data_IF_910760736399
#
_entry.id   IF_910760736399
#
_cell.length_a   1.000
_cell.length_b   1.000
_cell.length_c   1.000
_cell.angle_alpha   90.00
_cell.angle_beta   90.00
_cell.angle_gamma   90.00
#
_symmetry.space_group_name_H-M   'P 1'
#
loop_
_entity.id
_entity.type
_entity.pdbx_description
1 polymer ?
#
# COMPACT_ATOMS: atom_id res chain seq x y z
N UNK A 1 7.84 -32.95 -14.43
CA UNK A 1 7.53 -31.69 -14.21
C UNK A 1 8.48 -31.29 -13.30
N UNK A 2 9.60 -32.00 -13.20
CA UNK A 2 10.74 -31.39 -12.69
C UNK A 2 11.86 -30.52 -13.32
N UNK A 3 11.54 -30.73 -14.70
CA UNK A 3 12.27 -29.82 -15.18
C UNK A 3 12.38 -28.45 -15.54
N UNK A 4 11.22 -27.46 -15.18
CA UNK A 4 10.75 -26.54 -14.91
C UNK A 4 11.24 -25.69 -13.88
N UNK A 5 10.81 -26.79 -13.03
CA UNK A 5 11.21 -25.72 -11.50
C UNK A 5 12.62 -25.77 -10.72
N UNK A 6 13.50 -26.53 -11.75
CA UNK A 6 15.25 -26.65 -11.39
C UNK A 6 15.72 -25.87 -11.85
N UNK A 7 14.82 -25.19 -13.28
CA UNK A 7 15.62 -24.52 -14.43
C UNK A 7 15.19 -23.14 -13.79
N UNK A 8 14.07 -22.34 -13.18
CA UNK A 8 13.75 -21.92 -12.43
C UNK A 8 14.82 -21.20 -11.47
N UNK A 9 14.85 -22.10 -10.52
CA UNK A 9 15.74 -22.36 -9.29
C UNK A 9 17.07 -21.74 -9.53
N UNK A 10 17.57 -22.68 -10.42
CA UNK A 10 18.86 -21.93 -10.94
C UNK A 10 19.12 -20.52 -11.58
N UNK A 11 18.22 -20.52 -12.33
CA UNK A 11 18.19 -18.79 -12.96
C UNK A 11 17.85 -17.65 -11.72
N UNK A 12 17.38 -17.91 -10.39
CA UNK A 12 17.03 -16.74 -9.52
C UNK A 12 18.11 -16.89 -8.86
N UNK A 13 19.11 -18.11 -8.82
CA UNK A 13 20.70 -18.13 -8.28
C UNK A 13 21.20 -16.99 -8.95
N UNK A 14 21.30 -17.33 -10.08
CA UNK A 14 21.72 -16.44 -11.35
C UNK A 14 21.66 -14.57 -10.94
N UNK A 15 20.49 -14.43 -10.70
CA UNK A 15 20.24 -13.40 -10.46
C UNK A 15 20.76 -12.65 -9.09
N UNK A 16 20.27 -14.02 -8.12
CA UNK A 16 20.74 -13.32 -6.74
C UNK A 16 22.26 -13.02 -7.00
N UNK A 17 22.87 -13.73 -7.42
CA UNK A 17 24.50 -13.72 -7.96
C UNK A 17 25.29 -12.26 -8.36
N UNK A 18 24.42 -11.84 -9.52
CA UNK A 18 24.10 -10.49 -9.64
C UNK A 18 24.33 -9.85 -8.90
N UNK A 19 22.63 -9.69 -8.43
CA UNK A 19 22.42 -9.13 -7.11
C UNK A 19 23.49 -8.47 -6.00
N UNK A 20 24.28 -9.50 -5.60
CA UNK A 20 24.79 -9.52 -4.57
C UNK A 20 26.01 -8.44 -5.20
N UNK A 21 26.62 -8.90 -6.25
CA UNK A 21 27.62 -8.34 -6.82
C UNK A 21 27.65 -6.89 -7.31
N UNK A 22 26.20 -6.38 -7.30
CA UNK A 22 25.72 -5.11 -8.37
C UNK A 22 25.54 -4.09 -6.43
N UNK A 23 25.08 -4.92 -5.43
CA UNK A 23 25.06 -4.23 -4.46
C UNK A 23 26.35 -4.00 -3.23
N UNK A 24 27.47 -4.93 -3.53
CA UNK A 24 28.44 -4.42 -2.99
C UNK A 24 29.10 -3.53 -3.87
N UNK A 25 29.29 -3.22 -5.10
CA UNK A 25 29.45 -2.31 -6.00
C UNK A 25 28.81 -0.86 -5.89
N UNK A 26 27.66 -1.11 -5.09
CA UNK A 26 26.71 0.15 -4.99
C UNK A 26 26.30 0.57 -5.97
N UNK A 27 25.53 0.10 -6.69
CA UNK A 27 24.96 0.21 -8.13
C UNK A 27 23.83 -0.37 -8.03
N UNK A 28 22.77 1.21 -7.52
CA UNK A 28 21.69 1.05 -7.13
C UNK A 28 20.41 0.74 -8.92
N UNK A 29 21.06 1.58 -9.70
CA UNK A 29 20.10 0.69 -10.71
C UNK A 29 20.47 -0.49 -10.73
N UNK A 30 21.73 -1.22 -10.93
CA UNK A 30 21.81 -2.76 -11.39
C UNK A 30 20.98 -3.40 -10.44
N UNK A 31 21.31 -3.23 -9.02
CA UNK A 31 20.99 -4.18 -8.14
C UNK A 31 19.09 -4.14 -7.89
N UNK A 32 18.01 -2.37 -8.29
CA UNK A 32 17.18 -2.62 -8.64
C UNK A 32 16.55 -3.32 -9.53
N UNK A 33 17.50 -3.78 -10.69
CA UNK A 33 17.09 -4.69 -11.70
C UNK A 33 17.38 -5.54 -11.75
N UNK A 34 18.69 -6.25 -10.86
CA UNK A 34 18.25 -7.45 -10.53
C UNK A 34 17.50 -8.24 -9.58
N UNK A 35 16.86 -7.19 -8.85
CA UNK A 35 15.81 -7.37 -7.76
C UNK A 35 14.52 -7.41 -8.62
N UNK A 36 13.76 -7.36 -9.45
CA UNK A 36 13.15 -6.81 -10.51
C UNK A 36 12.65 -7.55 -11.11
N UNK A 37 14.03 -8.36 -11.87
CA UNK A 37 13.91 -9.40 -12.68
C UNK A 37 13.60 -10.32 -11.95
N UNK A 38 14.51 -11.14 -10.96
CA UNK A 38 13.87 -12.18 -10.07
C UNK A 38 12.30 -11.96 -9.89
N UNK A 39 11.53 -10.79 -9.30
CA UNK A 39 10.23 -11.04 -9.36
C UNK A 39 9.57 -11.52 -10.49
N UNK A 40 10.22 -10.69 -11.68
CA UNK A 40 9.86 -10.79 -13.08
C UNK A 40 9.72 -12.80 -13.35
N UNK A 41 10.60 -13.45 -13.12
CA UNK A 41 11.00 -14.47 -13.26
C UNK A 41 9.77 -15.47 -12.34
N UNK A 42 9.83 -14.91 -11.31
CA UNK A 42 9.20 -15.76 -10.43
C UNK A 42 7.03 -15.71 -10.66
N UNK A 43 7.04 -14.68 -11.47
CA UNK A 43 5.70 -14.48 -11.88
C UNK A 43 5.37 -14.94 -13.26
N UNK A 44 6.43 -14.69 -14.19
CA UNK A 44 6.09 -15.43 -15.54
C UNK A 44 6.03 -16.99 -15.60
N UNK A 45 6.95 -17.67 -14.16
CA UNK A 45 6.67 -18.99 -14.02
C UNK A 45 5.52 -19.43 -13.23
N UNK A 46 5.06 -18.52 -12.78
CA UNK A 46 3.43 -18.50 -12.11
C UNK A 46 3.52 -19.10 -10.47
N UNK A 47 4.95 -18.93 -10.54
CA UNK A 47 5.01 -19.28 -8.87
C UNK A 47 5.21 -18.41 -7.75
N UNK A 48 3.96 -18.27 -6.96
CA UNK A 48 3.96 -17.23 -6.64
C UNK A 48 4.15 -17.69 -5.07
N UNK A 49 4.14 -18.78 -4.88
CA UNK A 49 5.49 -19.26 -3.43
C UNK A 49 6.69 -18.77 -3.40
N UNK A 50 7.38 -19.09 -4.61
CA UNK A 50 8.49 -18.52 -4.87
C UNK A 50 8.77 -17.02 -4.48
N UNK A 51 7.89 -16.61 -5.08
CA UNK A 51 8.06 -14.81 -5.53
C UNK A 51 7.63 -14.31 -3.76
N UNK A 52 6.93 -14.81 -3.38
CA UNK A 52 6.69 -14.63 -1.72
C UNK A 52 8.29 -14.97 -0.98
N UNK A 53 8.37 -16.12 -0.90
CA UNK A 53 10.19 -16.34 -0.70
C UNK A 53 10.75 -14.95 -0.65
N UNK A 54 10.90 -15.25 -2.06
CA UNK A 54 12.31 -14.50 -2.74
C UNK A 54 11.96 -12.64 -2.05
N UNK A 55 10.99 -12.16 -2.05
CA UNK A 55 10.60 -11.03 -1.28
C UNK A 55 11.02 -11.29 0.20
N UNK A 56 10.72 -11.60 1.14
CA UNK A 56 11.18 -11.82 2.47
C UNK A 56 12.48 -12.17 2.26
N UNK A 57 13.40 -13.10 1.78
CA UNK A 57 14.66 -12.94 1.83
C UNK A 57 15.20 -11.86 1.27
N UNK A 58 14.98 -10.90 0.02
CA UNK A 58 15.40 -9.68 -0.39
C UNK A 58 15.27 -8.77 0.67
N UNK A 59 14.61 -8.70 1.12
CA UNK A 59 13.73 -8.08 2.13
C UNK A 59 14.61 -7.79 3.63
N UNK A 60 15.14 -8.65 3.59
CA UNK A 60 15.65 -9.08 5.23
C UNK A 60 17.36 -9.26 5.05
N UNK A 61 17.56 -9.12 3.49
CA UNK A 61 19.40 -9.56 3.35
C UNK A 61 20.39 -8.43 4.10
N UNK A 62 20.89 -8.40 4.54
CA UNK A 62 21.71 -7.42 5.39
C UNK A 62 22.25 -6.49 4.24
N UNK A 63 21.99 -5.15 4.64
CA UNK A 63 22.82 -4.14 3.55
C UNK A 63 21.95 -4.18 2.37
N UNK A 64 21.02 -4.38 2.21
CA UNK A 64 20.25 -4.08 0.99
C UNK A 64 19.91 -2.80 1.02
N UNK A 65 19.90 -2.17 -0.24
CA UNK A 65 19.85 -1.21 -1.13
C UNK A 65 18.10 -0.53 -0.52
N UNK A 66 17.54 0.71 0.26
CA UNK A 66 16.24 1.26 0.73
C UNK A 66 15.26 1.37 -1.17
N UNK A 67 16.19 1.43 -1.79
CA UNK A 67 15.73 2.05 -3.33
C UNK A 67 15.17 0.78 -4.04
N UNK A 68 15.74 -0.30 -3.88
CA UNK A 68 15.97 -1.47 -4.49
C UNK A 68 14.11 -2.16 -4.06
N UNK A 69 14.47 -2.42 -2.27
CA UNK A 69 13.11 -2.59 -1.37
C UNK A 69 11.84 -1.77 -1.97
N UNK A 70 12.29 -0.65 -1.89
CA UNK A 70 11.08 0.11 -3.00
C UNK A 70 10.27 -0.16 -4.03
N UNK A 71 11.39 -0.43 -4.94
CA UNK A 71 10.83 -1.33 -6.26
C UNK A 71 10.24 -2.30 -6.28
N UNK A 72 10.86 -3.39 -5.55
CA UNK A 72 10.64 -4.72 -5.25
C UNK A 72 9.06 -5.30 -4.58
N UNK A 73 8.96 -3.86 -3.78
CA UNK A 73 7.50 -3.92 -3.25
C UNK A 73 6.06 -2.80 -4.28
N UNK A 74 6.97 -1.95 -5.52
CA UNK A 74 6.01 -1.44 -5.98
C UNK A 74 5.62 -2.35 -7.10
N UNK A 75 6.61 -3.24 -7.73
CA UNK A 75 6.42 -4.08 -8.53
C UNK A 75 5.41 -5.23 -8.20
N UNK A 76 5.25 -5.74 -7.00
CA UNK A 76 4.84 -7.03 -6.17
C UNK A 76 3.17 -6.39 -6.33
N UNK A 77 3.18 -5.09 -5.91
CA UNK A 77 2.15 -4.76 -5.83
C UNK A 77 1.01 -4.55 -6.86
N UNK A 78 1.82 -4.94 -8.20
CA UNK A 78 0.91 -4.12 -9.60
C UNK A 78 0.42 -5.70 -9.83
N UNK A 79 1.52 -6.79 -9.39
CA UNK A 79 0.81 -8.48 -9.30
C UNK A 79 -0.15 -8.84 -8.68
N UNK A 80 -0.45 -8.31 -7.58
CA UNK A 80 -1.72 -8.17 -6.68
C UNK A 80 -3.14 -8.71 -7.47
N UNK A 81 -3.04 -7.73 -8.52
CA UNK A 81 -4.86 -8.04 -8.81
C UNK A 81 -4.34 -8.50 -10.56
N UNK A 82 -3.93 -9.46 -10.38
CA UNK A 82 -3.38 -10.65 -11.60
C UNK A 82 -2.94 -11.91 -11.00
N UNK A 83 -3.48 -12.00 -9.83
CA UNK A 83 -3.13 -13.42 -8.91
C UNK A 83 -4.47 -14.55 -9.17
N UNK A 84 -4.48 -15.20 -9.47
CA UNK A 84 -5.26 -16.44 -9.74
C UNK A 84 -6.25 -16.90 -8.91
N UNK A 85 -6.18 -16.56 -8.01
CA UNK A 85 -7.20 -16.73 -7.06
C UNK A 85 -6.92 -16.05 -5.41
N UNK A 86 -8.09 -15.84 -4.68
CA UNK A 86 -8.35 -15.33 -3.44
C UNK A 86 -7.04 -15.53 -2.48
N UNK A 87 -6.90 -16.67 -2.06
CA UNK A 87 -5.84 -17.37 -1.30
C UNK A 87 -4.22 -16.57 -1.25
N UNK A 88 -3.76 -16.96 -3.02
CA UNK A 88 -2.83 -16.39 -3.26
C UNK A 88 -2.56 -14.67 -3.25
N UNK A 89 -3.32 -14.50 -3.24
CA UNK A 89 -4.09 -12.44 -3.74
C UNK A 89 -3.42 -12.26 -2.07
N UNK A 90 -4.18 -13.09 -0.74
CA UNK A 90 -4.26 -12.66 0.49
C UNK A 90 -2.71 -13.19 0.72
N UNK A 91 -2.37 -13.82 0.57
CA UNK A 91 -0.99 -14.63 0.75
C UNK A 91 -0.03 -13.48 0.28
N UNK A 92 0.11 -13.08 -0.75
CA UNK A 92 1.08 -11.74 -1.36
C UNK A 92 1.24 -10.52 -0.48
N UNK A 93 -0.36 -9.79 -0.53
CA UNK A 93 -0.63 -9.00 0.10
C UNK A 93 0.04 -8.75 1.85
N UNK A 94 -0.16 -9.93 3.01
CA UNK A 94 0.12 -10.54 3.90
C UNK A 94 1.66 -10.49 3.98
N UNK A 95 2.73 -10.90 2.68
CA UNK A 95 3.66 -11.12 2.71
C UNK A 95 4.25 -9.27 2.70
N UNK A 96 4.20 -8.30 1.16
CA UNK A 96 4.08 -7.34 1.17
C UNK A 96 4.00 -6.24 2.35
N UNK A 97 3.15 -7.02 3.14
CA UNK A 97 2.73 -5.77 5.21
C UNK A 97 3.80 -6.06 5.24
N UNK A 98 3.90 -7.57 5.67
CA UNK A 98 5.06 -7.83 6.73
C UNK A 98 6.92 -7.65 6.13
N UNK A 99 6.55 -7.54 5.00
CA UNK A 99 8.16 -6.66 4.73
C UNK A 99 8.33 -5.15 4.80
N UNK A 100 7.42 -4.44 4.51
CA UNK A 100 7.17 -2.95 4.21
C UNK A 100 6.81 -2.51 5.86
N UNK A 101 6.73 -3.66 6.97
CA UNK A 101 6.82 -3.11 8.74
C UNK A 101 8.04 -2.50 9.07
N UNK A 102 7.48 -1.58 9.80
CA UNK A 102 8.54 -0.74 10.26
C UNK A 102 9.82 -0.06 9.45
N UNK A 103 9.26 -0.11 7.69
CA UNK A 103 10.30 0.69 6.96
C UNK A 103 9.60 2.28 6.38
N UNK A 104 9.78 3.24 7.21
CA UNK A 104 9.39 4.11 6.98
C UNK A 104 9.22 5.30 5.43
N UNK A 105 10.24 4.43 4.42
CA UNK A 105 10.22 4.44 3.20
C UNK A 105 8.98 3.88 1.94
N UNK A 106 8.72 2.77 2.49
CA UNK A 106 7.37 2.57 2.41
C UNK A 106 6.34 2.33 2.77
N UNK A 107 6.21 3.32 3.63
CA UNK A 107 4.60 3.38 4.51
C UNK A 107 3.49 3.41 3.66
N UNK A 108 3.82 4.42 2.29
CA UNK A 108 2.50 4.75 1.83
C UNK A 108 2.03 3.56 1.19
N UNK A 109 2.97 2.60 0.20
CA UNK A 109 2.59 1.44 -0.33
C UNK A 109 2.00 0.42 0.93
N UNK A 110 2.92 0.41 2.17
CA UNK A 110 2.23 -0.50 3.30
C UNK A 110 0.37 -0.15 3.73
N UNK A 111 0.23 1.52 3.49
CA UNK A 111 -1.30 1.83 4.00
C UNK A 111 -1.51 1.58 2.62
N UNK A 112 -1.79 1.37 1.11
CA UNK A 112 -2.22 1.09 0.79
C UNK A 112 -3.01 -0.77 -0.14
N UNK A 113 -1.82 -1.07 0.77
CA UNK A 113 -1.85 -2.85 1.22
C UNK A 113 -2.67 -3.26 2.00
N UNK A 114 -2.67 -2.42 3.05
CA UNK A 114 -3.69 -2.49 4.08
C UNK A 114 -5.08 -2.06 3.68
N UNK A 115 -5.16 -0.91 2.88
CA UNK A 115 -6.37 -0.53 2.11
C UNK A 115 -7.34 -1.75 1.50
N UNK A 116 -6.36 -2.79 0.55
CA UNK A 116 -7.10 -3.50 -0.01
C UNK A 116 -6.99 -4.87 0.84
N UNK A 117 -6.30 -5.26 1.49
CA UNK A 117 -6.87 -6.46 2.53
C UNK A 117 -8.11 -5.74 3.41
N UNK A 118 -8.26 -4.82 3.83
CA UNK A 118 -9.77 -4.82 4.61
C UNK A 118 -10.72 -4.11 3.35
N UNK A 119 -10.54 -4.31 2.18
CA UNK A 119 -11.59 -4.53 1.18
C UNK A 119 -11.67 -6.16 0.92
N UNK A 120 -11.03 -6.72 0.50
CA UNK A 120 -11.26 -8.04 0.79
C UNK A 120 -12.04 -8.47 2.10
N UNK A 121 -11.58 -8.44 3.47
CA UNK A 121 -12.14 -8.88 4.52
C UNK A 121 -13.30 -8.44 4.97
N UNK A 122 -13.76 -6.86 4.58
CA UNK A 122 -15.07 -6.55 3.53
C UNK A 122 -16.00 -7.51 3.42
N UNK A 123 -15.49 -8.09 1.76
CA UNK A 123 -15.66 -8.74 1.08
C UNK A 123 -16.59 -9.94 1.43
N UNK A 124 -15.69 -10.33 2.39
CA UNK A 124 -16.21 -11.79 3.21
C UNK A 124 -16.71 -11.51 4.46
N UNK A 125 -17.53 -10.16 4.63
CA UNK A 125 -18.07 -9.85 5.64
C UNK A 125 -18.07 -9.91 7.15
N UNK A 126 -16.18 -9.57 7.24
CA UNK A 126 -15.46 -9.42 8.24
C UNK A 126 -14.98 -8.08 8.53
N UNK A 127 -16.20 -7.18 8.49
CA UNK A 127 -16.02 -5.70 8.99
C UNK A 127 -15.67 -5.50 9.95
N UNK A 128 -15.32 -5.97 10.99
CA UNK A 128 -14.73 -5.94 12.19
C UNK A 128 -13.11 -5.55 12.05
N UNK A 129 -12.53 -6.91 11.36
CA UNK A 129 -11.47 -6.70 11.30
C UNK A 129 -10.70 -6.20 10.25
N UNK A 130 -11.66 -5.87 9.32
CA UNK A 130 -11.49 -4.60 8.33
C UNK A 130 -11.31 -3.61 8.69
N UNK A 131 -12.06 -3.24 9.67
CA UNK A 131 -11.92 -1.49 10.52
C UNK A 131 -10.72 -1.62 11.45
N UNK A 132 -10.32 -2.93 12.29
CA UNK A 132 -9.55 -2.71 13.20
C UNK A 132 -8.32 -2.66 12.31
N UNK A 133 -8.12 -3.51 11.07
CA UNK A 133 -6.44 -3.19 9.97
C UNK A 133 -6.52 -1.81 9.54
N UNK A 134 -7.37 -0.69 9.60
CA UNK A 134 -7.40 0.29 8.50
C UNK A 134 -7.04 1.18 9.61
N UNK A 135 -7.29 1.14 11.30
CA UNK A 135 -7.11 1.77 12.14
C UNK A 135 -5.78 1.90 12.47
N UNK A 136 -4.94 0.75 11.86
CA UNK A 136 -3.59 0.59 12.78
C UNK A 136 -2.85 1.68 11.66
N UNK A 137 -3.19 2.48 10.71
CA UNK A 137 -2.49 3.06 9.89
C UNK A 137 -2.77 4.64 10.12
N UNK A 138 -2.57 5.80 10.19
CA UNK A 138 -2.36 6.91 10.83
C UNK A 138 -2.08 7.70 9.01
N UNK A 139 -2.30 7.93 8.54
CA UNK A 139 -2.51 8.24 7.30
C UNK A 139 -1.75 9.77 7.10
N UNK A 140 -2.62 10.72 8.65
CA UNK A 140 -2.08 11.96 8.86
C UNK A 140 -1.12 12.24 9.27
N UNK A 141 -0.29 11.27 9.51
CA UNK A 141 1.51 11.70 9.58
C UNK A 141 2.16 11.78 8.81
N UNK A 142 1.34 10.97 7.46
CA UNK A 142 2.74 10.60 6.22
C UNK A 142 2.50 12.25 5.49
N UNK A 143 3.92 12.71 5.24
CA UNK A 143 4.30 13.82 5.04
C UNK A 143 4.35 13.48 3.65
N UNK A 144 4.70 12.84 2.57
CA UNK A 144 4.93 12.56 1.15
C UNK A 144 3.59 12.11 0.64
N UNK A 145 2.31 11.47 1.63
CA UNK A 145 1.36 11.16 0.66
C UNK A 145 0.29 12.39 0.13
N UNK A 146 -0.13 11.71 -0.59
CA UNK A 146 -1.01 13.03 -1.81
C UNK A 146 -2.31 13.04 -0.34
N UNK A 147 -2.78 14.32 -0.54
CA UNK A 147 -3.90 15.27 0.76
C UNK A 147 -5.06 14.54 0.24
N UNK A 148 -5.97 14.24 -1.00
CA UNK A 148 -6.90 13.75 -1.40
C UNK A 148 -6.32 12.03 -0.69
N UNK A 149 -5.59 12.01 -0.94
CA UNK A 149 -5.18 10.02 -0.97
C UNK A 149 -5.68 10.13 1.16
N UNK A 150 -4.97 11.28 1.83
CA UNK A 150 -5.06 10.70 3.60
C UNK A 150 -6.80 11.31 3.39
N UNK A 151 -7.21 11.90 2.69
CA UNK A 151 -8.49 12.20 3.43
C UNK A 151 -9.56 11.40 3.06
N UNK A 152 -9.29 10.45 1.83
CA UNK A 152 -10.01 9.37 0.97
C UNK A 152 -9.85 8.12 2.11
N UNK A 153 -8.45 8.03 2.68
CA UNK A 153 -8.17 6.88 3.63
C UNK A 153 -9.17 7.20 5.11
N UNK A 154 -9.10 8.24 5.47
CA UNK A 154 -9.85 8.94 6.79
C UNK A 154 -11.17 8.50 6.38
N UNK A 155 -11.62 9.21 5.52
CA UNK A 155 -13.48 8.69 5.24
C UNK A 155 -13.44 6.99 5.06
N UNK A 156 -12.98 6.62 4.62
CA UNK A 156 -12.86 4.98 4.72
C UNK A 156 -12.72 4.38 5.99
N UNK A 157 -11.98 4.71 6.99
CA UNK A 157 -12.07 4.61 8.11
C UNK A 157 -12.88 4.64 9.26
N UNK A 158 -13.62 6.00 8.67
CA UNK A 158 -15.35 6.44 9.32
C UNK A 158 -16.42 5.32 8.65
N UNK A 159 -16.08 5.33 7.83
CA UNK A 159 -17.17 4.65 7.51
C UNK A 159 -17.38 3.12 7.44
N UNK A 160 -16.10 2.34 7.85
CA UNK A 160 -15.75 1.12 8.27
C UNK A 160 -16.14 0.84 9.87
N UNK A 161 -16.28 2.09 10.97
CA UNK A 161 -15.96 2.05 12.01
C UNK A 161 -18.17 2.26 12.07
N UNK A 162 -18.63 3.05 11.22
CA UNK A 162 -20.07 3.33 11.16
C UNK A 162 -20.41 1.94 10.96
N UNK A 163 -20.18 1.39 9.73
CA UNK A 163 -20.42 -0.23 9.53
C UNK A 163 -20.22 -1.46 10.65
N UNK A 164 -19.32 -0.65 11.82
CA UNK A 164 -19.14 -2.05 12.58
C UNK A 164 -20.00 -1.07 14.00
N UNK A 165 -20.92 -0.20 13.96
CA UNK A 165 -21.92 0.59 14.85
C UNK A 165 -20.55 0.90 15.91
N UNK A 166 -19.51 1.61 15.57
CA UNK A 166 -18.21 2.21 16.72
C UNK A 166 -18.41 3.86 16.09
N UNK A 167 -19.60 4.31 16.67
CA UNK A 167 -19.38 5.74 16.47
C UNK A 167 -18.96 6.87 17.36
N UNK A 168 -18.16 6.23 18.04
CA UNK A 168 -16.74 7.43 18.99
C UNK A 168 -15.80 6.95 18.50
N UNK A 169 -15.71 6.34 17.99
CA UNK A 169 -14.31 5.81 16.69
C UNK A 169 -14.41 6.81 15.53
N UNK A 170 -16.00 7.21 15.13
CA UNK A 170 -16.34 7.14 13.96
C UNK A 170 -15.92 8.83 13.89
N UNK A 171 -16.38 9.27 14.99
CA UNK A 171 -16.51 10.90 15.79
C UNK A 171 -14.90 11.31 15.60
N UNK A 172 -14.40 10.59 16.56
CA UNK A 172 -13.01 10.49 16.62
C UNK A 172 -11.67 11.35 15.20
N UNK A 173 -12.32 10.30 14.30
CA UNK A 173 -11.92 9.94 12.98
C UNK A 173 -11.87 11.55 11.90
N UNK A 174 -13.82 11.67 11.96
CA UNK A 174 -14.03 12.71 11.40
C UNK A 174 -13.37 13.79 11.68
N UNK A 175 -13.08 14.20 13.01
CA UNK A 175 -12.54 15.12 13.21
C UNK A 175 -10.86 15.41 12.97
N UNK A 176 -10.12 14.22 12.25
CA UNK A 176 -9.09 14.59 11.89
C UNK A 176 -9.14 15.29 10.83
N UNK A 177 -10.58 15.48 9.78
CA UNK A 177 -10.94 16.14 8.84
C UNK A 177 -11.14 17.09 8.58
N UNK A 178 -10.73 18.34 8.22
CA UNK A 178 -11.26 19.77 8.94
C UNK A 178 -12.26 19.76 7.64
N UNK A 179 -13.70 20.49 7.94
CA UNK A 179 -13.99 21.10 6.76
C UNK A 179 -13.73 22.11 5.98
N UNK A 180 -12.53 22.97 6.12
CA UNK A 180 -12.28 23.88 5.61
C UNK A 180 -11.05 23.35 4.63
N UNK A 181 -10.89 22.15 4.44
CA UNK A 181 -9.95 21.71 3.19
C UNK A 181 -10.83 21.70 2.10
N UNK A 182 -12.19 21.11 2.34
CA UNK A 182 -13.00 21.04 1.37
C UNK A 182 -12.97 22.89 0.26
N UNK A 183 -12.76 23.55 1.03
CA UNK A 183 -12.92 24.90 0.24
C UNK A 183 -12.09 25.60 -0.11
N UNK A 184 -10.94 24.87 -0.07
CA UNK A 184 -9.57 25.39 -0.85
C UNK A 184 -9.82 25.11 -2.01
N UNK A 185 -9.37 26.58 -2.48
CA UNK A 185 -9.18 26.56 -3.79
C UNK A 185 -8.08 25.55 -4.55
N UNK A 186 -8.26 24.55 -5.55
CA UNK A 186 -7.59 23.55 -6.35
C UNK A 186 -6.65 24.30 -7.15
N UNK A 187 -6.59 25.31 -6.99
CA UNK A 187 -5.67 26.37 -8.42
C UNK A 187 -4.46 26.60 -7.15
N UNK A 188 -4.38 26.72 -6.21
CA UNK A 188 -3.20 27.05 -5.78
C UNK A 188 -1.64 26.21 -5.85
N UNK A 189 -1.87 24.94 -5.73
CA UNK A 189 -1.08 24.03 -5.51
C UNK A 189 -0.43 23.82 -6.64
N UNK A 190 -0.60 23.86 -7.68
CA UNK A 190 0.43 24.01 -9.19
C UNK A 190 2.09 25.00 -8.71
N UNK A 191 2.65 24.93 -7.60
CA UNK A 191 4.12 25.33 -7.57
C UNK A 191 4.60 24.36 -7.76
N UNK A 192 5.52 24.93 -8.39
CA UNK A 192 6.45 23.65 -9.04
C UNK A 192 7.69 23.49 -7.74
N UNK A 193 8.19 21.78 -7.62
CA UNK A 193 8.85 21.64 -6.58
C UNK A 193 9.90 22.24 -6.48
N UNK A 194 10.30 23.03 -5.31
CA UNK A 194 11.68 23.11 -5.37
C UNK A 194 12.58 22.64 -4.64
N UNK A 195 13.78 22.21 -5.18
CA UNK A 195 14.66 20.96 -5.09
C UNK A 195 15.03 20.83 -3.42
N UNK A 196 14.34 19.92 -2.65
CA UNK A 196 14.69 19.54 -1.68
C UNK A 196 13.09 19.14 -0.82
N UNK A 197 12.32 19.59 -1.50
CA UNK A 197 10.92 19.22 -0.79
C UNK A 197 10.61 17.79 -1.21
N UNK A 198 10.34 16.66 -0.03
CA UNK A 198 9.94 15.50 -0.35
C UNK A 198 8.46 15.11 -1.53
N UNK A 199 9.28 14.69 -2.51
CA UNK A 199 8.01 14.34 -3.27
C UNK A 199 6.67 13.67 -3.17
N UNK A 200 5.63 14.95 -2.73
CA UNK A 200 4.62 13.79 -2.69
C UNK A 200 3.88 12.82 -4.19
N UNK A 201 3.89 12.14 -2.83
CA UNK A 201 3.57 10.33 -4.31
C UNK A 201 2.08 11.04 -4.90
N UNK A 202 1.63 11.09 -6.02
CA UNK A 202 0.63 10.93 -6.99
C UNK A 202 -0.13 9.84 -6.43
N UNK A 203 -1.26 11.10 -6.34
CA UNK A 203 -3.21 9.82 -5.66
C UNK A 203 -3.37 8.88 -6.58
N UNK A 204 -3.17 7.58 -6.75
CA UNK A 204 -3.66 6.35 -6.97
C UNK A 204 -5.04 7.03 -8.00
N UNK A 205 -5.34 6.26 -8.88
CA UNK A 205 -6.08 6.54 -10.14
C UNK A 205 -7.78 6.34 -9.57
N UNK A 206 -7.68 5.62 -8.96
CA UNK A 206 -8.77 5.69 -7.99
C UNK A 206 -9.30 6.15 -6.76
N UNK A 207 -8.65 7.08 -6.34
CA UNK A 207 -8.89 8.57 -5.82
C UNK A 207 -9.77 9.08 -6.09
N UNK A 208 -11.21 9.71 -5.18
CA UNK A 208 -12.01 10.59 -5.74
C UNK A 208 -11.77 11.93 -5.66
N UNK A 209 -12.06 12.99 -6.41
CA UNK A 209 -11.74 14.56 -6.15
C UNK A 209 -12.01 15.27 -5.00
N UNK A 210 -11.51 16.15 -4.79
CA UNK A 210 -11.61 16.96 -3.16
C UNK A 210 -13.40 16.49 -3.48
N UNK A 211 -14.37 17.19 -4.38
CA UNK A 211 -15.62 17.48 -4.51
C UNK A 211 -16.61 16.19 -4.01
N UNK A 212 -15.89 15.08 -4.89
CA UNK A 212 -16.83 13.99 -4.39
C UNK A 212 -16.17 13.60 -2.78
N UNK A 213 -14.77 13.78 -2.36
CA UNK A 213 -14.47 13.14 -0.93
C UNK A 213 -15.40 14.46 0.26
N UNK A 214 -15.56 15.89 -0.49
CA UNK A 214 -17.10 16.68 0.36
C UNK A 214 -17.88 15.88 0.29
N UNK A 215 -18.53 15.08 -0.83
CA UNK A 215 -19.91 14.57 -0.74
C UNK A 215 -19.96 13.48 0.69
N UNK A 216 -18.79 12.58 0.17
CA UNK A 216 -18.75 11.14 0.56
C UNK A 216 -18.66 11.70 2.26
N UNK A 217 -17.90 13.10 3.23
CA UNK A 217 -17.78 13.73 4.33
C UNK A 217 -19.43 13.54 4.33
N UNK A 218 -20.01 14.70 3.97
CA UNK A 218 -21.02 15.00 4.44
C UNK A 218 -22.24 13.60 4.85
N UNK A 219 -22.48 12.85 3.55
CA UNK A 219 -23.14 11.66 3.87
C UNK A 219 -22.72 10.50 4.77
N UNK A 220 -21.30 10.83 5.03
CA UNK A 220 -21.14 9.96 6.35
C UNK A 220 -21.71 10.67 7.55
N UNK A 221 -21.46 12.04 7.63
CA UNK A 221 -21.67 12.62 8.98
C UNK A 221 -23.27 12.62 9.23
N UNK A 222 -23.95 12.21 7.59
CA UNK A 222 -25.48 12.14 7.85
C UNK A 222 -25.79 11.04 8.54
N UNK A 223 -25.26 10.27 8.24
CA UNK A 223 -25.41 9.10 8.56
C UNK A 223 -25.17 8.56 10.53
N UNK A 224 -24.50 9.37 10.72
CA UNK A 224 -24.16 9.62 12.31
C UNK A 224 -25.24 10.27 13.32
N UNK A 225 -25.58 11.25 12.08
CA UNK A 225 -27.28 12.36 13.06
C UNK A 225 -28.37 11.03 13.47
N UNK A 226 -28.37 10.13 12.83
CA UNK A 226 -29.83 9.15 13.34
C UNK A 226 -29.62 8.85 14.47
N UNK A 227 -28.04 8.50 14.94
CA UNK A 227 -27.43 7.58 16.22
C UNK A 227 -27.23 8.44 17.17
N UNK A 228 -27.34 9.70 16.73
CA UNK A 228 -26.75 10.76 18.28
C UNK A 228 -28.50 11.53 18.65
N UNK A 229 -29.23 11.02 18.41
CA UNK A 229 -30.54 11.88 19.13
C UNK A 229 -30.78 11.20 20.21
N UNK A 230 -31.46 11.94 21.22
CA UNK A 230 -31.07 11.82 22.91
C UNK A 230 -30.82 10.93 23.83
#
# INVERSE_FOLDING_TARGET
MEGKSGNLEAAIDQFLNVEKQMRFAGDVAGTKKAVTDILQLCFEAKDWKSLNEQIVNLSKKRGQLKQAVTAMVQQAMQYIDETPDLETRIELIKTLNSVSAGKIYVEIERARLIKKLAKIKEEQGLIAEAADLMQEVAVETFGAMAKTEKIAFILEQVRLCLDREDYVRAQILSRKISPRVFDADTTKEKKKPKEGDNVVEEPPADIPSLLELKRIYYELMIRYLPTSGP
#
